data_IF_234924167871
#
_entry.id   IF_234924167871
#
_cell.length_a   1.000
_cell.length_b   1.000
_cell.length_c   1.000
_cell.angle_alpha   90.00
_cell.angle_beta   90.00
_cell.angle_gamma   90.00
#
_symmetry.space_group_name_H-M   'P 1'
#
loop_
_entity.id
_entity.type
_entity.pdbx_description
1 polymer ?
#
# COMPACT_ATOMS: atom_id res chain seq x y z
N UNK A 1 8.68 5.87 1.74
CA UNK A 1 7.96 5.80 2.86
C UNK A 1 8.73 5.01 4.19
N UNK A 2 9.26 3.95 4.30
CA UNK A 2 9.78 3.36 5.44
C UNK A 2 10.85 4.19 6.15
N UNK A 3 11.67 4.62 5.69
CA UNK A 3 12.21 5.72 6.30
C UNK A 3 11.87 6.71 7.10
N UNK A 4 11.13 7.58 6.52
CA UNK A 4 9.95 8.39 6.87
C UNK A 4 9.35 8.02 8.05
N UNK A 5 9.04 6.89 7.90
CA UNK A 5 7.95 5.90 9.22
C UNK A 5 9.31 5.83 10.46
N UNK A 6 10.15 5.49 10.46
CA UNK A 6 11.19 5.09 10.92
C UNK A 6 11.80 6.46 11.37
N UNK A 7 11.66 7.80 11.24
CA UNK A 7 12.09 8.84 11.86
C UNK A 7 13.69 9.12 11.23
N UNK A 8 13.58 8.31 9.82
CA UNK A 8 15.23 8.27 9.27
C UNK A 8 15.58 9.92 8.54
N UNK A 9 16.33 10.31 8.82
CA UNK A 9 16.36 12.01 7.97
C UNK A 9 16.44 11.45 6.16
N UNK A 10 15.99 12.09 5.65
CA UNK A 10 16.36 12.28 3.86
C UNK A 10 17.94 12.55 3.63
N UNK A 11 18.24 13.43 4.24
CA UNK A 11 19.64 13.93 3.59
C UNK A 11 20.97 12.94 3.85
N UNK A 12 21.72 12.45 2.88
CA UNK A 12 22.40 11.44 2.97
C UNK A 12 23.64 11.44 4.19
N UNK A 13 24.20 12.43 4.59
CA UNK A 13 24.98 12.82 5.46
C UNK A 13 24.46 12.41 6.88
N UNK A 14 22.95 13.27 7.17
CA UNK A 14 22.39 12.87 8.53
C UNK A 14 21.82 11.72 8.58
N UNK A 15 21.74 10.58 7.39
CA UNK A 15 21.10 9.50 6.96
C UNK A 15 22.33 8.82 7.62
N UNK A 16 23.50 8.90 7.31
CA UNK A 16 24.74 8.06 7.57
C UNK A 16 25.08 8.21 9.26
N UNK A 17 24.84 9.83 9.60
CA UNK A 17 24.83 9.93 11.26
C UNK A 17 23.81 9.36 12.38
N UNK A 18 22.54 9.17 11.48
CA UNK A 18 21.97 8.31 11.99
C UNK A 18 22.48 6.68 12.19
N UNK A 19 23.08 6.36 11.12
CA UNK A 19 23.32 4.81 11.26
C UNK A 19 24.35 4.59 12.22
N UNK A 20 25.38 6.00 11.83
CA UNK A 20 26.56 5.47 12.94
C UNK A 20 26.19 5.73 14.56
N UNK A 21 24.97 6.05 14.90
CA UNK A 21 24.50 5.95 16.42
C UNK A 21 23.88 4.19 16.68
N UNK A 22 23.80 3.41 15.95
CA UNK A 22 23.99 1.80 16.11
C UNK A 22 21.99 1.74 17.00
N UNK A 23 21.51 2.88 16.39
CA UNK A 23 20.55 2.91 17.20
C UNK A 23 19.44 1.78 16.20
N UNK A 24 19.41 0.28 16.93
CA UNK A 24 18.32 -0.64 16.33
C UNK A 24 17.29 -0.81 16.89
N UNK A 25 16.05 -1.13 16.19
CA UNK A 25 14.50 -1.47 16.37
C UNK A 25 14.04 -2.40 15.84
N UNK A 26 13.08 -3.36 16.81
CA UNK A 26 12.47 -4.39 16.10
C UNK A 26 11.16 -3.54 15.46
N UNK A 27 10.97 -3.85 14.32
CA UNK A 27 9.49 -3.84 13.67
C UNK A 27 9.19 -4.91 13.18
N UNK A 28 7.61 -4.74 12.68
CA UNK A 28 7.05 -5.69 12.14
C UNK A 28 7.65 -5.87 10.66
N UNK A 29 7.14 -7.19 10.49
CA UNK A 29 7.29 -7.33 8.77
C UNK A 29 5.93 -7.98 8.00
N UNK A 30 5.35 -8.19 6.68
CA UNK A 30 4.59 -8.94 6.67
C UNK A 30 5.36 -9.69 5.41
N UNK A 31 4.40 -11.21 5.83
CA UNK A 31 5.03 -12.24 4.17
C UNK A 31 3.56 -12.02 3.27
N UNK A 32 3.92 -12.54 2.01
CA UNK A 32 3.36 -12.35 1.15
C UNK A 32 3.65 -13.38 -0.08
N UNK A 33 2.92 -14.30 0.42
CA UNK A 33 2.89 -15.70 -0.35
C UNK A 33 4.37 -16.30 -0.12
N UNK A 34 5.23 -15.64 1.32
CA UNK A 34 6.37 -16.29 1.54
C UNK A 34 7.62 -15.74 1.20
N UNK A 35 6.86 -14.27 0.27
CA UNK A 35 7.76 -12.98 0.58
C UNK A 35 7.53 -11.87 0.92
N UNK A 36 8.89 -11.45 1.98
CA UNK A 36 8.44 -10.40 2.60
C UNK A 36 8.62 -9.27 2.09
N UNK A 37 7.75 -8.72 2.80
CA UNK A 37 7.61 -6.67 3.04
C UNK A 37 7.69 -5.93 3.73
N UNK A 38 8.15 -4.83 4.23
CA UNK A 38 8.33 -3.83 5.43
C UNK A 38 7.68 -2.85 5.11
N UNK A 39 7.37 -2.23 4.33
CA UNK A 39 6.32 -0.96 4.10
C UNK A 39 4.99 -1.18 4.32
N UNK A 40 4.60 -1.87 2.68
CA UNK A 40 3.51 -1.95 2.14
C UNK A 40 3.65 -2.97 1.25
N UNK A 41 2.11 -3.90 0.90
CA UNK A 41 1.86 -4.20 0.06
C UNK A 41 0.86 -3.99 -0.77
N UNK A 42 0.17 -4.37 -2.36
CA UNK A 42 -0.67 -4.15 -2.96
C UNK A 42 -1.01 -4.42 -3.97
N UNK A 43 -2.37 -4.63 -4.11
CA UNK A 43 -3.46 -5.47 -5.11
C UNK A 43 -4.17 -4.58 -5.88
N UNK A 44 -4.58 -4.79 -6.59
CA UNK A 44 -5.29 -4.01 -7.84
C UNK A 44 -5.04 -2.39 -8.66
N UNK A 45 -5.31 -1.62 -8.56
CA UNK A 45 -4.86 -0.29 -9.33
C UNK A 45 -3.32 0.29 -8.71
N UNK A 46 -3.01 -0.25 -7.29
CA UNK A 46 -2.26 0.14 -6.83
C UNK A 46 -1.03 -0.65 -7.31
N UNK A 47 -1.11 -1.58 -7.70
CA UNK A 47 -0.31 -2.78 -8.31
C UNK A 47 0.11 -2.68 -9.73
N UNK A 48 -0.96 -2.74 -10.36
CA UNK A 48 -0.93 -2.05 -11.99
C UNK A 48 -0.07 -0.24 -12.10
N UNK A 49 -0.21 0.21 -11.17
CA UNK A 49 0.62 1.43 -11.42
C UNK A 49 2.15 1.50 -11.12
N UNK A 50 2.52 0.45 -10.11
CA UNK A 50 3.63 -0.16 -9.40
C UNK A 50 4.06 -0.26 -10.83
N UNK A 51 3.62 -1.68 -11.56
CA UNK A 51 4.23 -2.16 -12.59
C UNK A 51 4.66 -1.17 -13.69
N UNK A 52 3.57 -0.23 -14.32
CA UNK A 52 3.68 0.73 -15.22
C UNK A 52 5.04 1.90 -15.09
N UNK A 53 5.16 2.44 -12.91
CA UNK A 53 6.36 3.17 -12.97
C UNK A 53 7.93 2.05 -13.23
N UNK A 54 7.76 0.87 -12.60
CA UNK A 54 8.52 0.06 -13.01
C UNK A 54 9.42 0.20 -14.56
N UNK A 55 8.23 0.31 -15.66
CA UNK A 55 8.87 0.03 -16.65
C UNK A 55 9.26 2.18 -16.76
N UNK A 56 8.98 2.51 -16.24
CA UNK A 56 9.66 4.02 -16.68
C UNK A 56 11.35 4.48 -16.16
N UNK A 57 11.85 4.97 -17.36
CA UNK A 57 13.05 5.78 -16.75
C UNK A 57 12.90 6.84 -16.08
N UNK A 58 11.90 7.55 -15.67
CA UNK A 58 12.10 9.09 -14.89
C UNK A 58 11.44 8.27 -13.58
N UNK A 59 11.94 8.25 -12.58
CA UNK A 59 11.54 8.15 -10.94
C UNK A 59 10.99 9.48 -10.43
N UNK A 60 9.67 9.58 -9.48
CA UNK A 60 9.91 10.32 -8.72
C UNK A 60 7.99 10.81 -8.31
N UNK A 61 7.44 11.27 -7.65
CA UNK A 61 6.24 11.71 -7.46
C UNK A 61 5.22 11.90 -8.53
N UNK A 62 6.06 12.97 -8.99
CA UNK A 62 5.47 13.64 -10.79
C UNK A 62 4.79 12.26 -11.36
N UNK A 63 5.81 11.76 -11.96
CA UNK A 63 5.60 10.58 -12.72
C UNK A 63 4.48 9.43 -11.90
N UNK A 64 4.73 9.35 -10.94
CA UNK A 64 3.83 8.49 -10.34
C UNK A 64 2.60 8.91 -10.76
N UNK A 65 1.86 9.70 -10.48
CA UNK A 65 1.08 10.66 -9.84
C UNK A 65 0.32 10.99 -11.17
N UNK A 66 1.68 11.27 -12.35
CA UNK A 66 0.98 11.81 -13.87
C UNK A 66 0.43 9.84 -14.36
N UNK A 67 1.06 9.00 -13.96
CA UNK A 67 1.09 7.79 -14.48
C UNK A 67 -0.56 7.44 -13.91
N UNK A 68 -0.57 7.54 -12.39
CA UNK A 68 -1.88 7.24 -11.55
C UNK A 68 -3.62 7.88 -12.66
N UNK A 69 -2.88 9.34 -12.92
CA UNK A 69 -4.17 10.32 -13.65
C UNK A 69 -4.18 9.88 -14.78
N UNK A 70 -3.75 9.06 -15.86
CA UNK A 70 -3.69 8.29 -17.15
C UNK A 70 -4.57 7.54 -17.01
N UNK A 71 -3.92 6.33 -16.05
CA UNK A 71 -4.75 4.73 -15.64
C UNK A 71 -5.78 5.04 -14.55
N UNK A 72 -6.52 5.82 -14.07
CA UNK A 72 -7.61 5.83 -13.31
C UNK A 72 -8.71 5.43 -14.18
N UNK A 73 -8.96 6.10 -15.64
CA UNK A 73 -10.32 5.99 -16.10
C UNK A 73 -10.44 4.70 -16.63
N UNK A 74 -9.48 4.22 -17.14
CA UNK A 74 -9.25 2.64 -17.99
C UNK A 74 -9.34 1.55 -16.72
N UNK A 75 -8.79 1.74 -15.90
CA UNK A 75 -9.39 1.01 -14.66
C UNK A 75 -10.49 0.10 -14.49
N UNK A 76 -10.54 -0.93 -13.95
CA UNK A 76 -12.00 -1.47 -13.57
C UNK A 76 -11.62 -2.41 -12.05
N UNK A 77 -12.82 -1.91 -11.00
CA UNK A 77 -12.99 -2.39 -10.00
C UNK A 77 -12.61 -4.08 -9.71
N UNK A 78 -12.38 -4.74 -9.32
CA UNK A 78 -12.47 -6.42 -9.01
C UNK A 78 -13.37 -6.91 -8.15
N UNK A 79 -13.33 -8.04 -7.84
CA UNK A 79 -14.41 -8.85 -6.60
C UNK A 79 -13.06 -8.89 -5.96
N UNK A 80 -13.06 -9.24 -4.31
CA UNK A 80 -12.53 -10.11 -3.80
C UNK A 80 -12.90 -10.48 -2.30
N UNK A 81 -12.61 -11.57 -2.13
CA UNK A 81 -12.77 -12.64 -1.12
C UNK A 81 -11.56 -12.05 -0.13
N UNK A 82 -11.77 -11.71 1.07
CA UNK A 82 -10.87 -11.80 1.98
C UNK A 82 -11.02 -11.93 3.71
N UNK A 83 -10.52 -13.56 4.11
CA UNK A 83 -10.18 -13.73 5.34
C UNK A 83 -9.23 -13.14 5.66
N UNK A 84 -9.95 -12.40 7.04
CA UNK A 84 -8.94 -11.48 8.25
C UNK A 84 -9.22 -12.20 9.53
N UNK A 85 -8.23 -12.97 10.18
CA UNK A 85 -8.36 -13.78 11.32
C UNK A 85 -9.65 -14.45 11.46
N UNK A 86 -9.85 -15.20 10.70
CA UNK A 86 -10.51 -16.28 10.27
C UNK A 86 -12.35 -15.43 9.87
N UNK A 87 -12.06 -14.10 10.08
CA UNK A 87 -13.62 -13.63 9.62
C UNK A 87 -13.51 -12.68 8.44
N UNK A 88 -14.94 -13.91 7.14
CA UNK A 88 -14.88 -13.17 5.96
C UNK A 88 -15.57 -12.21 5.68
N UNK A 89 -15.05 -11.52 4.80
CA UNK A 89 -15.39 -10.34 3.80
C UNK A 89 -15.33 -10.05 2.41
N UNK A 90 -16.49 -9.80 1.98
CA UNK A 90 -16.99 -9.98 0.60
C UNK A 90 -16.73 -8.46 -0.55
N UNK A 91 -15.57 -7.50 -0.77
CA UNK A 91 -15.87 -6.27 -1.62
C UNK A 91 -15.18 -6.60 -2.99
N UNK A 92 -16.43 -5.25 -3.49
CA UNK A 92 -15.42 -5.44 -4.92
C UNK A 92 -14.01 -3.63 -4.40
N UNK A 93 -13.42 -3.84 -4.79
CA UNK A 93 -12.62 -3.04 -4.47
C UNK A 93 -11.73 -2.63 -5.86
N UNK A 94 -11.11 -0.86 -5.47
CA UNK A 94 -10.40 -0.32 -6.14
C UNK A 94 -9.22 -0.71 -6.48
N UNK A 95 -8.55 -0.70 -5.60
CA UNK A 95 -7.18 -1.15 -4.84
C UNK A 95 -7.34 -1.82 -3.10
N UNK A 96 -6.92 -2.74 -3.18
CA UNK A 96 -5.96 -3.11 -1.55
C UNK A 96 -4.67 -3.27 -1.56
N UNK A 97 -4.57 -2.16 -0.26
CA UNK A 97 -3.03 -2.33 0.36
C UNK A 97 -2.79 -2.57 1.88
N UNK A 98 -2.28 -3.65 1.88
CA UNK A 98 -1.89 -4.37 3.24
C UNK A 98 -0.29 -3.60 3.55
N UNK A 99 -0.82 -1.94 4.62
CA UNK A 99 0.22 -1.57 5.60
C UNK A 99 0.96 -2.37 6.75
N UNK A 100 1.96 -2.37 6.53
CA UNK A 100 2.40 -2.34 8.03
C UNK A 100 3.16 -1.12 8.52
N UNK A 101 3.38 -0.19 7.50
CA UNK A 101 3.44 1.45 8.10
C UNK A 101 2.58 2.16 7.32
N UNK A 102 2.37 3.44 7.91
CA UNK A 102 1.57 4.66 7.69
C UNK A 102 1.30 4.98 6.43
N UNK A 103 2.68 4.84 5.08
CA UNK A 103 2.63 5.84 4.33
C UNK A 103 2.88 4.50 3.02
N UNK A 104 3.22 5.26 1.74
CA UNK A 104 3.50 4.48 0.29
C UNK A 104 4.79 5.61 0.70
N UNK A 105 4.81 6.39 0.83
CA UNK A 105 6.15 7.19 0.49
C UNK A 105 5.84 9.30 0.43
N UNK A 106 6.90 10.17 0.21
CA UNK A 106 6.06 11.34 0.40
C UNK A 106 5.28 11.69 0.71
N UNK A 107 4.86 11.25 2.00
CA UNK A 107 4.25 11.75 2.50
C UNK A 107 2.19 11.48 2.73
N UNK A 108 2.03 10.40 1.40
CA UNK A 108 1.26 9.80 0.61
C UNK A 108 0.85 9.01 2.11
N UNK A 109 -0.57 8.90 3.25
CA UNK A 109 -0.81 8.36 3.95
C UNK A 109 -2.25 7.58 3.71
N UNK A 110 -2.29 6.14 3.58
CA UNK A 110 -3.46 5.36 3.43
C UNK A 110 -3.86 4.89 4.95
N UNK A 111 -2.92 4.29 5.41
CA UNK A 111 -3.23 3.67 6.88
C UNK A 111 -2.47 4.77 8.05
N UNK A 112 -3.23 6.22 8.11
CA UNK A 112 -2.20 7.44 9.13
C UNK A 112 -2.14 6.64 10.12
N UNK A 113 -3.01 5.74 10.71
CA UNK A 113 -2.85 4.84 11.95
C UNK A 113 -1.97 3.83 12.51
N UNK A 114 -1.14 3.20 11.14
CA UNK A 114 -0.85 1.71 11.04
C UNK A 114 0.62 2.21 11.54
N UNK A 115 0.93 1.36 13.06
CA UNK A 115 2.19 1.24 13.44
C UNK A 115 3.21 0.08 13.31
N UNK A 116 4.41 0.49 13.06
CA UNK A 116 5.42 -0.63 12.85
C UNK A 116 5.68 -1.87 14.18
N UNK A 117 5.13 -1.97 15.49
CA UNK A 117 5.41 -2.68 16.04
C UNK A 117 4.38 -3.21 17.26
N UNK A 118 2.97 -3.28 16.28
CA UNK A 118 1.49 -3.60 17.12
C UNK A 118 1.68 -5.33 17.05
N UNK A 119 2.05 -5.91 15.76
CA UNK A 119 2.02 -7.48 15.50
C UNK A 119 0.97 -7.36 14.20
N UNK A 120 0.07 -6.30 13.89
CA UNK A 120 -0.92 -6.11 13.08
C UNK A 120 -0.51 -5.09 11.45
N UNK A 121 -1.16 -5.40 11.06
CA UNK A 121 -0.78 -5.29 9.71
C UNK A 121 -2.69 -4.51 9.04
N UNK A 122 -2.86 -3.76 8.45
CA UNK A 122 -3.94 -2.32 8.32
C UNK A 122 -4.04 -2.91 6.45
N UNK A 123 -5.33 -3.78 6.44
CA UNK A 123 -5.85 -3.81 5.46
C UNK A 123 -6.48 -2.70 4.76
N UNK A 124 -6.12 -1.91 4.04
CA UNK A 124 -6.95 -0.83 3.13
C UNK A 124 -7.59 -1.08 2.11
N UNK A 125 -9.34 -1.21 1.95
CA UNK A 125 -9.82 -1.64 1.05
C UNK A 125 -10.43 0.37 0.11
N UNK A 126 -10.01 0.14 -0.74
CA UNK A 126 -10.34 1.15 -1.55
C UNK A 126 -11.94 0.85 -2.40
N UNK A 127 -12.58 1.10 -2.04
CA UNK A 127 -14.09 0.74 -2.85
C UNK A 127 -14.12 1.46 -4.26
N UNK A 128 -14.83 1.33 -4.98
CA UNK A 128 -15.36 1.88 -6.40
C UNK A 128 -15.49 3.64 -6.27
N UNK A 129 -15.36 4.05 -7.10
CA UNK A 129 -15.70 5.57 -6.69
C UNK A 129 -16.43 6.48 -7.91
N UNK A 130 -16.71 7.36 -7.82
CA UNK A 130 -16.97 8.24 -9.39
C UNK A 130 -15.68 9.11 -9.81
N UNK A 131 -15.17 8.78 -10.73
CA UNK A 131 -14.18 9.57 -11.19
C UNK A 131 -13.17 10.53 -11.04
N UNK A 132 -14.45 11.88 -10.74
CA UNK A 132 -13.90 13.15 -10.38
C UNK A 132 -13.79 12.86 -9.03
N UNK A 133 -14.71 12.16 -7.73
CA UNK A 133 -13.21 12.23 -6.83
C UNK A 133 -11.94 11.13 -6.26
N UNK A 134 -11.29 11.37 -7.55
CA UNK A 134 -10.05 10.62 -7.13
C UNK A 134 -9.13 11.71 -6.62
N UNK A 135 -9.31 13.00 -7.53
CA UNK A 135 -8.11 14.04 -6.60
C UNK A 135 -8.49 13.99 -5.33
N UNK A 136 -9.89 14.27 -4.80
CA UNK A 136 -10.19 14.56 -3.53
C UNK A 136 -9.67 13.22 -2.50
N UNK A 137 -9.75 12.24 -3.29
CA UNK A 137 -9.31 10.93 -2.05
C UNK A 137 -7.82 10.58 -1.94
N UNK A 138 -7.21 11.40 -3.25
CA UNK A 138 -5.52 11.31 -3.10
C UNK A 138 -5.07 12.28 -2.42
N UNK A 139 -5.67 13.79 -2.56
CA UNK A 139 -5.47 14.79 -1.35
C UNK A 139 -5.64 14.41 0.05
N UNK A 140 -6.52 13.85 0.06
CA UNK A 140 -6.86 13.01 1.46
C UNK A 140 -5.47 12.16 2.64
N UNK A 141 -5.10 11.57 1.38
CA UNK A 141 -3.47 10.72 1.57
C UNK A 141 -2.83 11.45 2.11
N UNK A 142 -2.25 12.79 1.22
CA UNK A 142 -1.31 13.99 1.68
C UNK A 142 -1.92 14.41 2.84
N UNK A 143 -2.84 14.80 3.30
CA UNK A 143 -3.26 15.49 4.97
C UNK A 143 -3.77 14.97 5.65
N UNK A 144 -2.95 13.35 5.97
CA UNK A 144 -3.11 11.99 7.14
C UNK A 144 -4.66 11.77 7.10
N UNK A 145 -5.42 12.29 6.79
CA UNK A 145 -6.60 11.75 6.61
C UNK A 145 -7.81 11.19 5.44
N UNK A 146 -7.02 10.22 4.70
CA UNK A 146 -7.37 9.19 4.05
C UNK A 146 -8.76 7.81 4.84
N UNK A 147 -8.38 7.73 6.44
CA UNK A 147 -9.69 7.06 6.52
C UNK A 147 -11.08 7.87 7.34
N UNK A 148 -10.95 8.82 6.77
CA UNK A 148 -12.53 10.05 6.73
C UNK A 148 -13.02 9.66 5.49
N UNK A 149 -12.55 9.35 4.17
CA UNK A 149 -13.02 8.70 3.18
C UNK A 149 -14.20 7.81 3.38
N UNK A 150 -15.29 8.17 2.95
CA UNK A 150 -16.25 7.01 3.02
C UNK A 150 -15.76 5.77 1.93
N UNK A 151 -15.12 5.77 1.16
CA UNK A 151 -14.78 4.66 -0.17
C UNK A 151 -13.49 4.06 0.42
N UNK A 152 -12.83 4.51 1.61
CA UNK A 152 -12.10 3.84 2.37
C UNK A 152 -12.54 3.04 3.69
N UNK A 153 -12.26 1.73 3.87
CA UNK A 153 -12.27 0.76 4.98
C UNK A 153 -11.18 0.06 4.87
N UNK A 154 -10.53 0.09 6.53
CA UNK A 154 -9.37 0.08 7.18
C UNK A 154 -10.12 -1.21 8.01
N UNK A 155 -9.40 -2.25 7.85
CA UNK A 155 -9.40 -3.44 8.79
C UNK A 155 -7.66 -3.78 9.33
N UNK A 156 -8.14 -3.98 10.72
CA UNK A 156 -6.60 -4.73 11.30
C UNK A 156 -6.51 -5.89 11.46
N UNK A 157 -5.71 -7.10 11.14
CA UNK A 157 -5.24 -8.05 11.40
C UNK A 157 -4.21 -9.05 10.93
N UNK A 158 -3.58 -9.69 11.37
CA UNK A 158 -2.26 -11.01 11.18
C UNK A 158 -2.32 -11.88 10.62
N UNK A 159 -3.65 -12.15 9.97
CA UNK A 159 -3.81 -13.49 8.91
C UNK A 159 -4.31 -13.21 7.79
N UNK A 160 -3.74 -12.93 7.13
CA UNK A 160 -4.62 -11.89 6.14
C UNK A 160 -5.03 -13.20 4.68
N UNK A 161 -6.14 -13.84 4.00
CA UNK A 161 -5.84 -14.59 3.00
C UNK A 161 -7.21 -13.72 1.74
N UNK A 162 -6.48 -13.21 0.88
CA UNK A 162 -7.21 -12.52 -0.15
C UNK A 162 -7.55 -13.59 -1.47
N UNK A 163 -8.79 -13.93 -1.71
CA UNK A 163 -8.85 -14.61 -3.25
C UNK A 163 -9.38 -13.27 -3.95
N UNK A 164 -9.14 -13.31 -5.44
CA UNK A 164 -9.39 -13.01 -6.69
C UNK A 164 -9.68 -13.93 -7.89
N UNK A 165 -10.39 -13.33 -8.90
CA UNK A 165 -10.86 -14.19 -9.76
C UNK A 165 -9.89 -14.73 -10.83
N UNK A 166 -8.29 -13.89 -10.88
CA UNK A 166 -7.80 -13.82 -11.87
C UNK A 166 -6.47 -13.22 -11.41
N UNK A 167 -5.46 -14.10 -11.94
CA UNK A 167 -3.74 -13.72 -11.91
C UNK A 167 -3.83 -12.20 -12.01
N UNK A 168 -2.95 -11.64 -11.40
CA UNK A 168 -2.20 -10.45 -11.87
C UNK A 168 -1.29 -9.76 -10.73
N UNK A 169 -1.10 -8.59 -11.51
CA UNK A 169 0.10 -7.79 -10.66
C UNK A 169 -0.06 -7.83 -9.23
N UNK A 170 0.62 -7.83 -8.12
CA UNK A 170 0.53 -7.45 -6.59
C UNK A 170 2.23 -6.20 -6.69
N UNK A 171 2.05 -5.63 -5.68
CA UNK A 171 3.66 -4.93 -5.32
C UNK A 171 4.08 -4.92 -4.46
N UNK A 172 5.42 -5.12 -3.76
CA UNK A 172 5.86 -5.63 -2.48
C UNK A 172 6.51 -4.02 -2.23
N UNK A 173 6.68 -3.26 -1.28
CA UNK A 173 7.07 -2.08 -1.25
C UNK A 173 7.81 -1.31 -2.28
N UNK A 174 6.76 -1.46 -3.59
CA UNK A 174 7.04 -0.49 -4.63
C UNK A 174 7.38 -2.06 -6.01
N UNK A 175 8.00 -2.60 -5.17
CA UNK A 175 8.24 -3.76 -6.75
C UNK A 175 7.06 -4.60 -7.41
N UNK A 176 6.86 -4.94 -8.32
CA UNK A 176 6.31 -5.23 -8.94
C UNK A 176 6.35 -7.38 -9.44
N UNK A 177 5.19 -8.05 -8.88
CA UNK A 177 5.23 -9.10 -9.11
C UNK A 177 3.82 -9.86 -9.84
N UNK A 178 3.96 -10.77 -10.46
CA UNK A 178 2.68 -11.53 -10.89
C UNK A 178 2.60 -12.87 -9.89
N UNK A 179 1.49 -12.33 -9.44
CA UNK A 179 0.76 -13.85 -8.69
C UNK A 179 -0.23 -14.25 -8.84
N UNK A 180 -0.75 -15.32 -8.65
CA UNK A 180 -2.13 -16.54 -8.83
C UNK A 180 -3.41 -15.57 -8.09
N UNK A 181 -4.14 -16.45 -8.00
CA UNK A 181 -5.62 -16.03 -7.29
C UNK A 181 -5.83 -16.34 -5.79
N UNK A 182 -4.87 -16.72 -5.06
CA UNK A 182 -4.87 -17.28 -3.76
C UNK A 182 -3.24 -16.58 -3.11
N UNK A 183 -3.35 -15.12 -2.02
CA UNK A 183 -3.01 -14.80 -1.63
C UNK A 183 -2.77 -14.79 -0.27
N UNK A 184 -1.97 -15.36 0.46
CA UNK A 184 -2.27 -15.48 1.80
C UNK A 184 -0.42 -14.18 2.73
N UNK A 185 -0.81 -14.22 3.69
CA UNK A 185 -0.64 -13.08 4.11
C UNK A 185 -0.26 -13.30 5.74
#
# INVERSE_FOLDING_TARGET
GLARSLGIPLGDVQAIKRINKLHVSKIDSGTFNGRKFFNMAGIGFDAQISARFAENVKRGLKSYIKIAFSEVSNYRSQNYHLTIDGKEYKHQAFMISVANSSQYGNNAHISPFASLNDGLLDICILRPFPLYKFPAIALRMFRRNAHKSSYLKIIQGSKIIIKREQEAAIHLDGDPFNMGTELCI
#
